data_IF_329038472036
#
_entry.id   IF_329038472036
#
_cell.length_a   1.000
_cell.length_b   1.000
_cell.length_c   1.000
_cell.angle_alpha   90.00
_cell.angle_beta   90.00
_cell.angle_gamma   90.00
#
_symmetry.space_group_name_H-M   'P 1'
#
loop_
_entity.id
_entity.type
_entity.pdbx_description
1 polymer ?
#
# COMPACT_ATOMS: atom_id res chain seq x y z
N UNK A 1 -27.85 0.86 -4.62
CA UNK A 1 -25.63 1.35 -5.06
C UNK A 1 -26.05 2.48 -5.44
N UNK A 2 -26.32 2.65 -6.96
CA UNK A 2 -26.40 4.22 -7.69
C UNK A 2 -26.01 5.01 -6.83
N UNK A 3 -26.98 4.83 -5.85
CA UNK A 3 -27.00 6.50 -5.34
C UNK A 3 -25.72 6.99 -4.48
N UNK A 4 -24.38 5.90 -3.89
CA UNK A 4 -23.39 6.52 -3.33
C UNK A 4 -22.50 7.01 -4.72
N UNK A 5 -22.29 6.17 -5.84
CA UNK A 5 -21.03 6.76 -6.96
C UNK A 5 -22.06 8.18 -7.03
N UNK A 6 -23.55 8.26 -7.48
CA UNK A 6 -23.84 9.46 -7.79
C UNK A 6 -24.00 10.16 -6.77
N UNK A 7 -23.73 10.10 -5.77
CA UNK A 7 -23.28 11.46 -4.27
C UNK A 7 -21.57 11.90 -4.48
N UNK A 8 -21.42 10.74 -4.53
CA UNK A 8 -19.82 11.37 -4.59
C UNK A 8 -19.53 11.82 -6.38
N UNK A 9 -19.84 11.74 -7.27
CA UNK A 9 -20.02 12.57 -8.02
C UNK A 9 -20.48 13.53 -8.72
N UNK A 10 -21.58 14.26 -7.38
CA UNK A 10 -21.96 15.27 -6.96
C UNK A 10 -21.19 16.22 -6.05
N UNK A 11 -20.25 15.78 -6.15
CA UNK A 11 -19.17 16.50 -5.00
C UNK A 11 -19.25 16.09 -3.29
N UNK A 12 -20.03 14.83 -2.77
CA UNK A 12 -20.34 15.11 -1.80
C UNK A 12 -19.23 14.66 -0.80
N UNK A 13 -18.58 14.99 0.23
CA UNK A 13 -17.49 14.36 0.59
C UNK A 13 -17.63 13.02 1.69
N UNK A 14 -18.56 12.46 1.95
CA UNK A 14 -18.52 11.60 3.21
C UNK A 14 -20.47 11.15 3.52
N UNK A 15 -20.15 10.09 3.44
CA UNK A 15 -21.62 9.48 3.78
C UNK A 15 -21.57 8.60 4.79
N UNK A 16 -22.82 8.58 5.66
CA UNK A 16 -23.16 7.36 6.60
C UNK A 16 -23.56 6.05 6.37
N UNK A 17 -23.10 5.33 6.58
CA UNK A 17 -23.97 4.21 6.30
C UNK A 17 -23.96 3.08 7.63
N UNK A 18 -25.45 3.28 7.80
CA UNK A 18 -26.20 2.75 8.80
C UNK A 18 -26.06 0.80 9.21
N UNK A 19 -27.62 0.70 8.92
CA UNK A 19 -28.02 -0.63 9.16
C UNK A 19 -28.33 -1.26 7.13
N UNK A 20 -27.96 -0.68 6.62
CA UNK A 20 -27.62 -1.11 4.96
C UNK A 20 -26.51 -1.52 4.78
N UNK A 21 -24.79 -1.22 5.74
CA UNK A 21 -24.21 -1.72 6.08
C UNK A 21 -23.77 -2.77 7.14
N UNK A 22 -24.26 -2.71 8.03
CA UNK A 22 -23.79 -3.44 9.45
C UNK A 22 -25.35 -3.61 9.34
N UNK A 23 -26.00 -5.34 8.65
CA UNK A 23 -27.04 -5.45 9.16
C UNK A 23 -27.43 -6.24 10.09
N UNK A 24 -28.71 -6.47 10.83
CA UNK A 24 -29.06 -7.08 12.06
C UNK A 24 -28.59 -9.06 11.63
N UNK A 25 -29.45 -8.97 10.40
CA UNK A 25 -29.66 -10.35 10.26
C UNK A 25 -28.17 -11.33 10.39
N UNK A 26 -26.85 -9.94 9.51
CA UNK A 26 -25.94 -10.73 9.22
C UNK A 26 -25.09 -10.93 10.94
N UNK A 27 -25.63 -9.70 11.69
CA UNK A 27 -24.87 -9.93 12.69
C UNK A 27 -25.20 -10.60 13.64
N UNK A 28 -26.38 -11.34 13.95
CA UNK A 28 -26.86 -12.25 14.26
C UNK A 28 -26.59 -13.45 13.99
N UNK A 29 -26.09 -13.98 12.54
CA UNK A 29 -25.23 -14.86 12.06
C UNK A 29 -24.11 -15.16 12.33
N UNK A 30 -23.87 -14.48 12.78
CA UNK A 30 -22.34 -13.73 12.38
C UNK A 30 -21.73 -13.89 11.13
N UNK A 31 -22.31 -13.56 9.96
CA UNK A 31 -21.41 -13.55 9.36
C UNK A 31 -21.20 -12.19 8.76
N UNK A 32 -19.87 -12.04 9.64
CA UNK A 32 -18.94 -10.61 9.57
C UNK A 32 -18.11 -10.46 8.01
N UNK A 33 -17.72 -11.76 7.41
CA UNK A 33 -17.24 -11.41 6.05
C UNK A 33 -18.41 -10.74 4.74
N UNK A 34 -19.19 -10.96 5.26
CA UNK A 34 -20.39 -10.12 4.28
C UNK A 34 -20.43 -8.53 4.42
N UNK A 35 -20.39 -8.24 4.98
CA UNK A 35 -19.73 -7.05 6.02
C UNK A 35 -18.69 -6.12 5.53
N UNK A 36 -17.57 -6.91 5.59
CA UNK A 36 -16.45 -6.83 5.15
C UNK A 36 -16.00 -6.65 3.18
N UNK A 37 -17.08 -7.69 2.85
CA UNK A 37 -17.06 -7.61 1.13
C UNK A 37 -18.11 -6.40 1.03
N UNK A 38 -19.13 -6.11 2.05
CA UNK A 38 -19.64 -4.67 1.49
C UNK A 38 -19.14 -3.78 1.49
N UNK A 39 -18.59 -3.41 2.61
CA UNK A 39 -17.54 -2.16 2.63
C UNK A 39 -16.42 -2.16 1.81
N UNK A 40 -15.69 -2.84 1.58
CA UNK A 40 -14.64 -3.21 0.24
C UNK A 40 -15.17 -2.52 -0.85
N UNK A 41 -16.52 -3.41 -1.55
CA UNK A 41 -17.36 -2.72 -2.73
C UNK A 41 -17.94 -1.28 -2.27
N UNK A 42 -18.44 -0.91 -1.14
CA UNK A 42 -18.52 0.60 -1.16
C UNK A 42 -17.38 1.34 -1.46
N UNK A 43 -16.36 0.73 -0.75
CA UNK A 43 -14.70 1.94 -1.03
C UNK A 43 -14.24 2.10 -2.39
N UNK A 44 -14.74 0.71 -3.08
CA UNK A 44 -14.33 1.13 -4.82
C UNK A 44 -15.22 1.77 -5.52
N UNK A 45 -16.36 1.54 -5.15
CA UNK A 45 -17.28 2.82 -5.88
C UNK A 45 -17.37 3.94 -5.31
N UNK A 46 -16.81 4.21 -4.51
CA UNK A 46 -16.56 5.08 -3.70
C UNK A 46 -15.01 6.18 -4.68
N UNK A 47 -13.96 5.22 -4.79
CA UNK A 47 -13.45 5.66 -5.36
C UNK A 47 -13.33 5.96 -7.05
N UNK A 48 -13.98 5.18 -7.69
CA UNK A 48 -14.27 5.03 -8.79
C UNK A 48 -15.07 6.84 -9.38
N UNK A 49 -16.07 6.78 -8.61
CA UNK A 49 -16.61 8.24 -8.43
C UNK A 49 -16.28 9.51 -8.37
N UNK A 50 -14.86 9.47 -7.81
CA UNK A 50 -14.01 10.44 -7.40
C UNK A 50 -12.67 9.94 -8.74
N UNK A 51 -12.71 9.36 -9.37
CA UNK A 51 -11.68 9.27 -10.32
C UNK A 51 -10.06 9.05 -9.41
N UNK A 52 -10.13 8.16 -8.25
CA UNK A 52 -9.43 7.74 -7.26
C UNK A 52 -8.99 6.47 -8.41
N UNK A 53 -7.57 6.58 -8.73
CA UNK A 53 -6.74 5.35 -8.63
C UNK A 53 -6.75 4.48 -7.48
N UNK A 54 -6.51 3.25 -7.90
CA UNK A 54 -6.27 2.10 -7.36
C UNK A 54 -4.54 2.40 -6.47
N UNK A 55 -3.82 3.12 -6.63
CA UNK A 55 -2.68 3.64 -6.80
C UNK A 55 -3.30 4.59 -5.46
N UNK A 56 -2.50 4.11 -4.36
CA UNK A 56 -2.63 5.45 -3.04
C UNK A 56 -1.54 6.46 -3.04
N UNK A 57 -0.54 5.80 -3.40
CA UNK A 57 1.01 6.69 -3.00
C UNK A 57 1.85 5.83 -2.71
N UNK A 58 3.38 6.55 -2.70
CA UNK A 58 4.05 6.13 -1.61
C UNK A 58 4.69 5.15 -0.32
N UNK A 59 4.46 3.69 -0.07
CA UNK A 59 4.20 3.06 0.94
C UNK A 59 5.51 3.16 1.57
N UNK A 60 6.74 2.99 1.02
CA UNK A 60 7.57 3.11 1.57
C UNK A 60 9.54 3.19 0.51
N UNK A 61 10.36 3.58 1.24
CA UNK A 61 11.66 3.16 0.14
C UNK A 61 12.43 2.70 0.92
N UNK A 62 13.10 1.68 -0.12
CA UNK A 62 13.87 0.58 0.27
C UNK A 62 15.53 1.32 0.73
N UNK A 63 16.03 1.18 1.34
CA UNK A 63 17.01 1.99 1.17
C UNK A 63 18.19 0.51 1.49
N UNK A 64 19.27 0.16 0.70
CA UNK A 64 19.89 -0.65 1.11
C UNK A 64 21.60 0.01 2.16
N UNK A 65 22.16 -1.00 2.25
CA UNK A 65 23.88 -0.60 2.73
C UNK A 65 24.74 -0.81 1.30
N UNK A 66 25.57 0.55 1.70
CA UNK A 66 26.40 0.92 0.83
C UNK A 66 27.66 1.63 1.24
N UNK A 67 28.90 1.80 0.50
CA UNK A 67 30.04 2.09 1.07
C UNK A 67 30.37 1.80 2.47
N UNK A 68 30.44 0.52 3.10
CA UNK A 68 30.59 -0.08 4.05
C UNK A 68 29.71 0.15 5.68
N UNK A 69 28.07 1.09 5.29
CA UNK A 69 27.57 1.31 6.59
C UNK A 69 26.63 0.17 6.44
N UNK A 70 26.19 0.22 7.67
CA UNK A 70 25.26 -1.23 8.21
C UNK A 70 24.28 -0.48 8.00
N UNK A 71 23.40 -1.20 8.06
CA UNK A 71 21.51 -1.55 7.99
C UNK A 71 21.54 -0.93 9.25
N UNK A 72 21.51 -1.42 10.74
CA UNK A 72 21.35 -0.79 11.76
C UNK A 72 21.60 0.51 12.21
N UNK A 73 22.88 1.04 11.55
CA UNK A 73 23.88 2.28 12.00
C UNK A 73 22.70 3.73 10.81
N UNK A 74 22.49 2.69 9.59
CA UNK A 74 21.79 3.87 8.71
C UNK A 74 20.42 3.84 9.65
N UNK A 75 19.54 3.31 9.73
CA UNK A 75 18.31 3.67 10.87
C UNK A 75 18.12 4.16 11.98
N UNK A 76 19.63 3.38 12.90
CA UNK A 76 19.83 4.60 14.07
C UNK A 76 19.97 5.85 13.46
N UNK A 77 20.86 6.49 12.40
CA UNK A 77 20.75 7.99 11.93
C UNK A 77 19.43 8.64 12.34
N UNK A 78 18.71 7.63 11.19
CA UNK A 78 17.54 8.48 10.90
C UNK A 78 16.67 8.79 11.98
N UNK A 79 16.92 8.01 13.15
CA UNK A 79 16.00 7.48 14.61
C UNK A 79 16.67 8.94 15.26
N UNK A 80 18.04 9.08 15.45
CA UNK A 80 18.42 10.65 15.98
C UNK A 80 18.70 11.84 15.16
N UNK A 81 18.52 12.22 13.67
CA UNK A 81 18.89 13.08 13.07
C UNK A 81 16.98 13.97 12.96
N UNK A 82 16.29 12.83 12.95
CA UNK A 82 14.55 13.39 13.08
C UNK A 82 13.66 12.80 13.62
N UNK A 83 14.05 12.12 14.73
CA UNK A 83 13.39 11.63 16.27
C UNK A 83 12.24 10.73 15.79
N UNK A 84 12.76 9.69 14.91
CA UNK A 84 11.79 8.96 13.74
C UNK A 84 11.78 7.32 14.69
N UNK A 85 10.60 6.67 14.61
CA UNK A 85 10.78 5.54 15.55
C UNK A 85 11.50 4.49 14.62
N UNK A 86 12.08 3.52 15.32
CA UNK A 86 13.06 2.57 14.64
C UNK A 86 12.47 1.27 15.01
N UNK A 87 12.12 0.11 14.03
CA UNK A 87 11.47 -1.26 14.59
C UNK A 87 12.31 -1.96 14.08
N UNK A 88 13.07 -3.37 14.98
CA UNK A 88 13.59 -3.85 13.68
C UNK A 88 12.71 -5.17 13.38
N UNK A 89 12.24 -5.59 12.17
CA UNK A 89 11.84 -6.71 11.46
C UNK A 89 12.92 -7.85 11.42
N UNK A 90 12.17 -8.84 10.45
CA UNK A 90 13.79 -9.71 9.97
C UNK A 90 14.16 -9.81 9.28
N UNK A 91 13.77 -9.07 8.22
CA UNK A 91 14.94 -8.74 6.71
C UNK A 91 15.26 -7.32 6.99
N UNK A 92 14.86 -5.97 7.74
CA UNK A 92 14.57 -4.74 7.38
C UNK A 92 15.08 -4.46 8.97
N UNK A 93 15.28 -2.74 8.65
CA UNK A 93 14.83 -1.56 10.05
C UNK A 93 13.65 -0.98 9.52
N UNK A 94 12.42 -1.32 10.21
CA UNK A 94 11.99 0.10 9.24
C UNK A 94 11.97 1.67 10.26
N UNK A 95 12.03 2.53 9.58
CA UNK A 95 12.05 3.80 10.53
C UNK A 95 10.91 4.96 9.89
N UNK A 96 10.26 5.07 10.57
CA UNK A 96 8.69 5.83 10.56
C UNK A 96 8.73 7.18 11.62
N UNK A 97 8.70 8.44 10.58
CA UNK A 97 7.77 9.42 11.31
C UNK A 97 6.29 9.32 11.47
N UNK A 98 5.96 10.43 12.24
CA UNK A 98 4.99 10.81 12.66
C UNK A 98 3.34 10.99 11.13
N UNK A 99 3.91 11.04 10.09
CA UNK A 99 3.19 10.98 8.76
C UNK A 99 3.10 9.47 8.20
N UNK A 100 2.19 9.32 7.04
CA UNK A 100 2.45 8.33 6.32
C UNK A 100 3.97 8.07 5.56
N UNK A 101 4.28 7.06 5.02
CA UNK A 101 5.77 6.43 4.34
C UNK A 101 6.16 6.26 5.43
N UNK A 102 7.46 5.47 5.09
CA UNK A 102 8.75 4.73 6.25
C UNK A 102 9.47 4.67 4.86
N UNK A 103 11.00 5.09 5.77
CA UNK A 103 11.75 4.11 4.87
C UNK A 103 12.13 2.54 5.37
N UNK A 104 12.11 1.77 5.09
CA UNK A 104 12.90 0.31 5.16
C UNK A 104 14.43 0.19 4.86
N UNK A 105 15.04 0.09 5.51
CA UNK A 105 16.59 -0.59 5.57
C UNK A 105 16.46 -1.85 5.77
N UNK A 106 17.02 -2.38 4.44
CA UNK A 106 17.28 -3.40 4.24
C UNK A 106 18.39 -4.44 5.18
N UNK A 107 18.73 -5.06 5.36
CA UNK A 107 19.89 -5.87 6.52
C UNK A 107 20.98 -6.50 5.25
N UNK A 108 20.00 -7.17 4.16
CA UNK A 108 20.95 -7.72 3.08
C UNK A 108 20.90 -7.12 2.22
N UNK A 109 22.10 -7.43 0.79
CA UNK A 109 21.85 -6.64 -0.41
C UNK A 109 22.91 -5.51 0.10
N UNK A 110 24.03 -4.84 -0.97
CA UNK A 110 24.74 -3.71 -1.53
C UNK A 110 24.69 -3.34 -2.52
N UNK A 111 24.01 -2.19 -2.62
CA UNK A 111 23.69 -1.66 -3.79
C UNK A 111 23.05 0.06 -3.24
N UNK A 112 23.96 0.75 -4.47
CA UNK A 112 23.71 1.86 -4.77
C UNK A 112 21.91 2.45 -5.27
N UNK A 113 21.60 1.95 -5.41
CA UNK A 113 19.97 1.60 -5.69
C UNK A 113 19.41 1.67 -4.32
N UNK A 114 18.08 2.40 -4.68
CA UNK A 114 16.78 1.56 -3.68
C UNK A 114 15.68 1.25 -4.74
N UNK A 115 14.91 0.81 -3.48
CA UNK A 115 13.46 0.40 -4.59
C UNK A 115 12.40 1.04 -3.43
N UNK A 116 11.55 1.33 -4.27
CA UNK A 116 9.79 2.00 -3.95
C UNK A 116 8.82 1.62 -4.17
N UNK A 117 7.96 1.19 -2.89
CA UNK A 117 6.70 0.80 -3.28
C UNK A 117 6.09 1.38 -2.88
N UNK A 118 4.68 1.03 -4.18
CA UNK A 118 3.70 1.81 -4.32
C UNK A 118 2.47 1.19 -3.23
N UNK A 119 1.92 1.90 -2.39
CA UNK A 119 0.88 1.25 -1.79
C UNK A 119 -0.61 1.62 -2.60
N UNK A 120 -1.05 0.13 -2.88
CA UNK A 120 -2.38 0.01 -3.58
C UNK A 120 -3.71 -0.74 -3.07
N UNK A 121 -4.77 0.06 -3.15
CA UNK A 121 -5.80 -0.55 -2.26
C UNK A 121 -6.36 -1.55 -3.04
N UNK A 122 -6.79 -1.99 -4.09
CA UNK A 122 -6.86 -2.88 -5.10
C UNK A 122 -5.73 -3.29 -6.08
N UNK A 123 -5.50 -4.76 -5.41
CA UNK A 123 -4.01 -5.07 -6.18
C UNK A 123 -4.03 -5.54 -7.61
N UNK A 124 -5.30 -6.15 -7.86
CA UNK A 124 -5.85 -6.98 -9.14
C UNK A 124 -5.92 -5.41 -10.33
N UNK A 125 -6.60 -4.88 -9.76
CA UNK A 125 -6.91 -2.98 -10.59
C UNK A 125 -6.01 -2.19 -10.91
N UNK A 126 -4.58 -2.42 -9.51
CA UNK A 126 -3.79 -1.45 -9.95
C UNK A 126 -2.60 -2.25 -10.95
N UNK A 127 -2.51 -4.01 -10.85
CA UNK A 127 -1.86 -4.87 -11.81
C UNK A 127 -3.06 -4.35 -12.84
N UNK A 128 -4.13 -4.66 -13.34
CA UNK A 128 -4.64 -4.22 -14.79
C UNK A 128 -3.92 -3.08 -15.13
N UNK A 129 -4.03 -1.92 -14.13
CA UNK A 129 -4.21 -0.60 -15.10
C UNK A 129 -2.28 -0.36 -15.02
N UNK A 130 -1.52 -0.77 -14.44
CA UNK A 130 -0.03 -0.82 -15.54
C UNK A 130 -0.16 -1.52 -16.26
N UNK A 131 -0.52 -2.76 -16.79
CA UNK A 131 -0.32 -3.59 -17.90
C UNK A 131 -0.98 -2.83 -18.96
N UNK A 132 -2.10 -2.30 -18.96
CA UNK A 132 -2.98 -1.45 -19.92
C UNK A 132 -2.12 -0.60 -20.63
N UNK A 133 -0.92 -0.16 -19.33
CA UNK A 133 0.37 1.05 -19.80
C UNK A 133 0.88 0.69 -20.28
N UNK A 134 1.27 -0.89 -20.69
CA UNK A 134 2.50 -1.52 -20.80
C UNK A 134 3.42 -1.97 -20.18
N UNK A 135 3.31 -1.88 -18.71
CA UNK A 135 4.13 -2.71 -17.68
C UNK A 135 3.96 -3.41 -17.27
N UNK A 136 5.35 -4.42 -17.50
CA UNK A 136 5.01 -5.89 -16.86
C UNK A 136 5.72 -6.09 -15.40
N UNK A 137 4.96 -7.08 -14.87
CA UNK A 137 5.03 -7.54 -13.29
C UNK A 137 5.54 -8.58 -12.79
N UNK A 138 6.67 -8.69 -12.27
CA UNK A 138 7.09 -10.25 -11.50
C UNK A 138 6.08 -10.80 -11.19
N UNK A 139 6.26 -12.33 -10.83
CA UNK A 139 4.67 -12.98 -10.30
C UNK A 139 4.58 -12.58 -9.28
N UNK A 140 3.48 -11.96 -8.39
CA UNK A 140 3.08 -11.99 -6.86
C UNK A 140 3.42 -12.46 -5.99
N UNK A 141 4.15 -12.27 -4.87
CA UNK A 141 4.46 -12.47 -3.67
C UNK A 141 2.38 -12.06 -2.61
N UNK A 142 2.05 -13.86 -2.43
CA UNK A 142 1.02 -13.49 -1.82
C UNK A 142 1.23 -13.68 -0.26
N UNK A 143 0.88 -12.91 0.93
CA UNK A 143 1.10 -13.65 2.36
C UNK A 143 -0.67 -13.55 2.76
N UNK A 144 -0.81 -14.29 3.73
CA UNK A 144 -2.58 -13.84 4.42
C UNK A 144 -2.73 -11.92 4.90
N UNK A 145 -2.05 -11.40 4.98
CA UNK A 145 -2.12 -10.21 4.98
C UNK A 145 -1.29 -8.72 3.88
N UNK A 146 -0.66 -9.60 3.09
CA UNK A 146 -0.27 -8.71 1.95
C UNK A 146 0.31 -9.45 0.68
N UNK A 147 -0.07 -8.28 -0.21
CA UNK A 147 0.48 -9.02 -1.61
C UNK A 147 1.18 -8.06 -2.14
N UNK A 148 1.89 -8.59 -2.73
CA UNK A 148 3.22 -7.14 -3.53
C UNK A 148 4.06 -8.18 -4.65
N UNK A 149 4.02 -6.70 -6.11
CA UNK A 149 4.59 -7.34 -7.22
C UNK A 149 5.58 -6.26 -7.55
N UNK A 150 6.78 -6.94 -8.09
CA UNK A 150 7.50 -5.98 -8.91
C UNK A 150 7.47 -5.55 -9.99
N UNK A 151 7.25 -4.42 -10.82
CA UNK A 151 7.48 -4.31 -11.99
C UNK A 151 8.63 -4.84 -12.46
N UNK A 152 8.88 -5.55 -13.62
CA UNK A 152 10.32 -5.75 -14.57
C UNK A 152 10.80 -4.79 -14.90
N UNK A 153 10.59 -3.46 -15.72
CA UNK A 153 11.05 -2.49 -15.71
C UNK A 153 11.34 -1.73 -14.51
N UNK A 154 12.72 -1.26 -14.37
CA UNK A 154 12.71 -0.12 -13.09
C UNK A 154 12.38 1.60 -13.87
N UNK A 155 12.79 2.16 -13.05
CA UNK A 155 12.51 3.53 -13.23
C UNK A 155 13.64 4.14 -14.05
N UNK A 156 13.91 5.43 -14.63
CA UNK A 156 14.47 5.86 -15.03
C UNK A 156 16.10 6.04 -14.49
N UNK A 157 15.85 6.11 -13.15
CA UNK A 157 17.29 6.36 -12.42
C UNK A 157 17.76 4.89 -11.69
N UNK A 158 17.00 3.67 -12.56
CA UNK A 158 17.44 2.15 -12.00
C UNK A 158 17.08 1.88 -10.94
N UNK A 159 16.09 2.06 -10.27
CA UNK A 159 15.12 1.80 -8.95
C UNK A 159 14.46 0.75 -9.40
N UNK A 160 14.18 0.01 -8.39
CA UNK A 160 13.43 -1.10 -8.78
C UNK A 160 11.76 -0.32 -8.25
N UNK A 161 10.58 -0.38 -8.84
CA UNK A 161 9.49 -0.23 -8.30
C UNK A 161 8.29 -1.97 -8.03
N UNK A 162 8.05 -1.78 -6.92
CA UNK A 162 6.89 -2.41 -6.29
C UNK A 162 5.07 -2.07 -6.09
N UNK A 163 4.31 -2.94 -6.33
CA UNK A 163 3.34 -2.65 -5.82
C UNK A 163 3.04 -3.52 -4.64
N UNK A 164 2.24 -2.80 -3.47
CA UNK A 164 2.33 -3.28 -2.52
C UNK A 164 0.64 -3.14 -1.71
N UNK A 165 0.02 -4.30 -1.82
CA UNK A 165 -1.45 -4.07 -0.91
C UNK A 165 -0.93 -4.77 0.32
N UNK A 166 -1.55 -3.80 1.50
CA UNK A 166 -1.84 -4.17 3.04
C UNK A 166 -3.19 -4.95 3.34
N UNK A 167 -3.61 -5.48 4.64
CA UNK A 167 -5.01 -5.71 4.96
C UNK A 167 -5.01 -4.68 6.17
#
# INVERSE_FOLDING_TARGET
MAYVTAWFKAGVAAVGIGSNLVRKDWVAAGTFESISELTAKIIAWIRDARGQSAVQGVEHVGLYPYGGAQAKEIAAWYGKAFSFKVAEGNSSFFVQGPGSGRNEVMKEGATDRCHVAIAVSDFEAAVAGLQAKGFELEEPKVKPDSQSAFLKQTDPAGNRVHLLWRR
#
